data_IF_486618112699
#
_entry.id   IF_486618112699
#
_cell.length_a   1.000
_cell.length_b   1.000
_cell.length_c   1.000
_cell.angle_alpha   90.00
_cell.angle_beta   90.00
_cell.angle_gamma   90.00
#
_symmetry.space_group_name_H-M   'P 1'
#
loop_
_entity.id
_entity.type
_entity.pdbx_description
1 polymer ?
#
# COMPACT_ATOMS: atom_id res chain seq x y z
N UNK A 1 1.84 -43.71 0.46
CA UNK A 1 0.85 -44.51 0.99
C UNK A 1 0.76 -44.73 2.67
N UNK A 2 -0.17 -44.45 3.37
CA UNK A 2 -0.14 -44.12 4.78
C UNK A 2 -1.08 -45.83 4.97
N UNK A 3 -0.32 -46.52 5.99
CA UNK A 3 -1.34 -48.24 5.96
C UNK A 3 -1.59 -48.68 5.30
N UNK A 4 -0.87 -48.99 4.16
CA UNK A 4 -0.81 -49.50 3.02
C UNK A 4 -1.66 -49.13 2.28
N UNK A 5 -2.30 -48.16 2.56
CA UNK A 5 -3.05 -47.35 1.46
C UNK A 5 -2.53 -46.10 0.76
N UNK A 6 -2.52 -45.80 -0.62
CA UNK A 6 -2.65 -44.63 -1.55
C UNK A 6 -3.25 -43.53 -1.14
N UNK A 7 -2.78 -42.38 -0.55
CA UNK A 7 -3.84 -41.71 -0.64
C UNK A 7 -3.47 -40.42 -1.55
N UNK A 8 -4.18 -39.17 -1.67
CA UNK A 8 -3.59 -38.58 -2.51
C UNK A 8 -2.99 -37.36 -1.94
N UNK A 9 -2.66 -37.18 -0.96
CA UNK A 9 -1.21 -36.51 -0.20
C UNK A 9 -2.16 -34.79 -0.66
N UNK A 10 -0.85 -33.98 0.04
CA UNK A 10 -0.83 -32.79 -0.46
C UNK A 10 -0.14 -31.83 -1.72
N UNK A 11 -0.28 -31.10 -2.06
CA UNK A 11 -0.18 -30.44 -3.14
C UNK A 11 1.64 -29.90 -2.94
N UNK A 12 1.95 -30.13 -1.96
CA UNK A 12 3.56 -30.44 -1.58
C UNK A 12 4.61 -31.13 -2.54
N UNK A 13 5.77 -31.20 -2.92
CA UNK A 13 7.01 -32.10 -3.97
C UNK A 13 6.84 -33.21 -2.98
N UNK A 14 6.52 -33.98 -2.02
CA UNK A 14 6.96 -34.45 -0.91
C UNK A 14 5.42 -35.80 -1.09
N UNK A 15 4.64 -35.08 -1.19
CA UNK A 15 3.24 -35.04 -0.92
C UNK A 15 2.49 -35.16 0.63
N UNK A 16 3.71 -34.83 1.39
CA UNK A 16 3.27 -34.77 2.78
C UNK A 16 3.12 -33.23 3.30
N UNK A 17 2.51 -33.33 4.56
CA UNK A 17 2.72 -31.54 5.10
C UNK A 17 3.95 -31.14 5.61
N UNK A 18 5.21 -30.38 5.21
CA UNK A 18 6.29 -30.44 5.66
C UNK A 18 6.61 -29.44 6.32
N UNK A 19 7.27 -30.34 7.42
CA UNK A 19 7.95 -29.25 8.64
C UNK A 19 9.25 -29.11 8.02
N UNK A 20 9.72 -29.63 7.06
CA UNK A 20 10.98 -29.45 6.74
C UNK A 20 10.59 -29.93 5.00
N UNK A 21 11.47 -28.48 4.76
CA UNK A 21 10.73 -28.56 3.16
C UNK A 21 12.34 -28.70 2.08
N UNK A 22 12.33 -29.80 1.61
CA UNK A 22 13.37 -30.37 0.78
C UNK A 22 14.08 -29.20 -0.38
N UNK A 23 13.14 -28.79 -1.38
CA UNK A 23 13.43 -27.69 -2.30
C UNK A 23 14.00 -26.51 -1.36
N UNK A 24 13.50 -26.12 0.03
CA UNK A 24 13.83 -24.66 0.36
C UNK A 24 15.70 -25.40 0.78
N UNK A 25 15.93 -26.29 0.92
CA UNK A 25 17.37 -27.30 1.52
C UNK A 25 18.18 -27.04 0.14
N UNK A 26 17.60 -27.25 -1.20
CA UNK A 26 18.08 -27.36 -2.21
C UNK A 26 17.97 -26.11 -3.09
N UNK A 27 17.43 -24.55 -2.85
CA UNK A 27 17.12 -24.14 -3.19
C UNK A 27 17.73 -22.40 -2.72
N UNK A 28 19.13 -22.21 -2.74
CA UNK A 28 19.68 -21.21 -2.35
C UNK A 28 19.68 -20.32 -0.86
N UNK A 29 18.76 -21.06 -0.22
CA UNK A 29 17.97 -20.72 1.33
C UNK A 29 17.62 -22.23 2.10
N UNK A 30 18.65 -22.78 2.26
CA UNK A 30 18.77 -23.98 3.05
C UNK A 30 18.22 -23.37 4.82
N UNK A 31 18.91 -22.51 5.06
CA UNK A 31 18.46 -21.95 6.69
C UNK A 31 16.83 -22.25 6.76
N UNK A 32 16.14 -21.84 5.98
CA UNK A 32 14.65 -21.62 5.90
C UNK A 32 13.86 -22.78 5.20
N UNK A 33 14.59 -23.95 5.41
CA UNK A 33 13.94 -25.07 4.88
C UNK A 33 12.86 -25.41 6.13
N UNK A 34 13.21 -25.10 7.47
CA UNK A 34 12.33 -25.20 8.45
C UNK A 34 11.53 -23.79 8.84
N UNK A 35 10.84 -23.84 9.80
CA UNK A 35 10.17 -22.19 9.99
C UNK A 35 11.03 -22.03 11.31
N UNK A 36 11.72 -20.49 10.90
CA UNK A 36 12.33 -19.93 11.66
C UNK A 36 12.36 -18.59 12.17
N UNK A 37 12.35 -17.76 13.51
CA UNK A 37 12.31 -16.31 13.55
C UNK A 37 13.16 -16.61 14.44
N UNK A 38 13.81 -14.73 14.04
CA UNK A 38 14.93 -14.53 14.73
C UNK A 38 14.70 -13.81 15.74
N UNK A 39 14.85 -14.37 16.86
CA UNK A 39 14.15 -13.28 18.27
C UNK A 39 15.40 -12.32 18.81
N UNK A 40 16.62 -12.83 18.91
CA UNK A 40 17.23 -11.73 19.19
C UNK A 40 17.79 -10.82 18.63
N UNK A 41 18.37 -9.67 18.67
CA UNK A 41 19.00 -8.36 17.89
C UNK A 41 20.04 -8.99 16.91
N UNK A 42 20.86 -9.61 17.33
CA UNK A 42 22.00 -10.26 16.92
C UNK A 42 21.52 -11.53 15.53
N UNK A 43 21.03 -12.30 15.61
CA UNK A 43 20.13 -13.07 14.86
C UNK A 43 19.22 -12.13 13.52
N UNK A 44 19.01 -11.00 14.32
CA UNK A 44 17.77 -10.02 13.49
C UNK A 44 18.83 -9.10 12.79
N UNK A 45 19.54 -8.63 12.44
CA UNK A 45 20.96 -8.54 12.43
C UNK A 45 21.73 -9.49 11.05
N UNK A 46 21.58 -10.74 11.34
CA UNK A 46 22.49 -11.55 10.06
C UNK A 46 21.08 -11.98 9.33
N UNK A 47 19.59 -11.53 9.43
CA UNK A 47 18.66 -12.23 8.66
C UNK A 47 18.03 -11.28 8.70
N UNK A 48 18.36 -10.22 7.97
CA UNK A 48 17.80 -9.23 8.32
C UNK A 48 16.64 -9.09 6.88
N UNK A 49 16.93 -9.90 5.72
CA UNK A 49 15.85 -10.07 4.77
C UNK A 49 14.66 -10.93 5.04
N UNK A 50 14.68 -11.53 6.09
CA UNK A 50 13.15 -12.40 7.15
C UNK A 50 12.66 -11.28 8.20
N UNK A 51 13.43 -10.23 8.11
CA UNK A 51 12.67 -9.28 9.39
C UNK A 51 11.85 -8.10 8.87
N UNK A 52 10.77 -8.67 8.95
CA UNK A 52 9.59 -7.23 8.87
C UNK A 52 10.28 -5.99 8.83
N UNK A 53 10.18 -5.14 7.66
CA UNK A 53 10.72 -3.72 7.29
C UNK A 53 10.05 -2.77 8.15
N UNK A 54 9.05 -2.96 8.97
CA UNK A 54 8.41 -2.18 10.10
C UNK A 54 8.75 -3.06 11.37
N UNK A 55 9.60 -3.46 11.93
CA UNK A 55 10.03 -4.30 12.77
C UNK A 55 10.41 -2.95 14.00
N UNK A 56 9.93 -2.87 15.42
CA UNK A 56 10.38 -1.79 16.46
C UNK A 56 11.75 -1.81 16.44
N UNK A 57 12.91 -2.60 16.01
CA UNK A 57 14.36 -2.16 16.38
C UNK A 57 14.41 -1.00 15.01
N UNK A 58 14.08 -0.88 13.93
CA UNK A 58 13.93 0.25 13.05
C UNK A 58 13.29 1.73 13.85
N UNK A 59 12.49 1.88 13.86
CA UNK A 59 11.99 3.06 14.85
C UNK A 59 13.62 3.47 15.90
N UNK A 60 14.03 4.35 15.25
CA UNK A 60 14.65 4.84 16.40
C UNK A 60 14.78 6.64 16.65
N UNK A 61 13.44 7.31 16.42
CA UNK A 61 13.05 8.47 16.95
C UNK A 61 11.52 7.98 17.25
N UNK A 62 11.63 8.95 18.15
CA UNK A 62 9.88 8.92 19.13
C UNK A 62 8.92 9.24 17.86
N UNK A 63 8.81 9.91 17.12
CA UNK A 63 7.98 9.93 15.86
C UNK A 63 8.03 9.05 14.59
N UNK A 64 8.94 8.05 14.76
CA UNK A 64 8.75 7.03 13.77
C UNK A 64 7.46 5.76 14.15
N UNK A 65 6.74 5.07 13.34
CA UNK A 65 5.80 4.10 13.36
C UNK A 65 6.14 3.22 12.68
N UNK A 66 5.15 2.08 12.42
CA UNK A 66 4.91 1.11 11.63
C UNK A 66 3.27 1.47 11.22
N UNK A 67 3.32 1.94 9.64
CA UNK A 67 1.83 1.91 9.52
C UNK A 67 1.39 0.83 8.42
N UNK A 68 0.16 0.35 9.46
CA UNK A 68 -0.60 -0.39 8.18
C UNK A 68 -1.54 0.07 7.15
N UNK A 69 -1.00 0.54 6.13
CA UNK A 69 -1.69 0.35 5.19
C UNK A 69 -2.78 0.35 4.50
N UNK A 70 -3.06 -1.53 4.74
CA UNK A 70 -4.17 -2.65 4.34
C UNK A 70 -5.16 -2.37 5.42
N UNK A 71 -5.96 -1.37 6.10
CA UNK A 71 -6.63 -1.40 6.75
C UNK A 71 -7.96 -1.49 6.38
N UNK A 72 -8.93 -2.26 6.17
CA UNK A 72 -10.11 -2.18 5.51
C UNK A 72 -11.18 -1.89 6.30
N UNK A 73 -12.32 -1.05 5.74
CA UNK A 73 -13.55 -0.57 6.15
C UNK A 73 -14.74 -1.85 6.16
N UNK A 74 -15.17 -2.65 6.69
CA UNK A 74 -15.81 -3.50 6.68
C UNK A 74 -17.11 -3.74 5.39
N UNK A 75 -17.51 -2.45 5.40
CA UNK A 75 -18.60 -2.12 4.31
C UNK A 75 -17.97 -1.70 3.27
N UNK A 76 -16.94 -1.43 2.78
CA UNK A 76 -16.04 -0.97 1.63
C UNK A 76 -15.03 -1.77 0.66
N UNK A 77 -15.80 -2.29 -0.57
CA UNK A 77 -15.28 -3.26 -1.20
C UNK A 77 -13.99 -2.71 -1.95
N UNK A 78 -12.88 -2.57 -1.41
CA UNK A 78 -11.40 -2.27 -1.87
C UNK A 78 -11.71 -0.87 -3.03
N UNK A 79 -11.30 -0.61 -3.49
CA UNK A 79 -11.31 0.79 -4.20
C UNK A 79 -12.97 0.88 -5.59
N UNK A 80 -13.46 -0.24 -4.60
CA UNK A 80 -14.87 -0.57 -6.05
C UNK A 80 -16.36 0.04 -5.46
N UNK A 81 -16.43 0.63 -4.33
CA UNK A 81 -17.37 1.16 -3.83
C UNK A 81 -17.26 2.36 -3.37
N UNK A 82 -16.40 3.11 -4.50
CA UNK A 82 -16.12 4.58 -3.59
C UNK A 82 -16.91 5.53 -4.36
N UNK A 83 -17.85 4.78 -5.56
CA UNK A 83 -19.23 5.22 -6.19
C UNK A 83 -20.70 5.01 -5.75
N UNK A 84 -20.79 5.09 -4.54
CA UNK A 84 -21.75 4.06 -3.46
C UNK A 84 -22.01 5.44 -2.66
N UNK A 85 -23.14 6.00 -3.02
CA UNK A 85 -23.62 6.77 -2.03
C UNK A 85 -23.83 6.73 -0.33
N UNK A 86 -24.08 6.06 -0.51
CA UNK A 86 -24.71 5.39 1.50
C UNK A 86 -23.31 5.19 1.85
N UNK A 87 -22.47 4.36 1.11
CA UNK A 87 -20.80 4.26 1.59
C UNK A 87 -20.04 5.22 1.64
N UNK A 88 -20.15 5.97 1.13
CA UNK A 88 -19.56 7.03 1.37
C UNK A 88 -19.70 8.69 2.43
N UNK A 89 -20.90 8.41 2.42
CA UNK A 89 -21.66 8.83 3.69
C UNK A 89 -21.35 8.26 4.85
N UNK A 90 -20.86 7.40 5.19
CA UNK A 90 -21.01 6.38 6.44
C UNK A 90 -19.27 6.46 6.26
N UNK A 91 -18.64 6.52 5.41
CA UNK A 91 -16.50 6.55 5.27
C UNK A 91 -16.44 7.77 5.62
N UNK A 92 -17.06 8.86 5.57
CA UNK A 92 -16.56 10.20 6.33
C UNK A 92 -16.04 10.38 7.80
N UNK A 93 -16.95 9.16 8.50
CA UNK A 93 -16.47 9.12 10.28
C UNK A 93 -14.91 7.98 10.15
N UNK A 94 -14.40 8.02 9.58
CA UNK A 94 -13.11 6.99 9.61
C UNK A 94 -11.89 7.52 8.70
N UNK A 95 -11.95 9.04 8.89
CA UNK A 95 -10.93 10.14 8.81
C UNK A 95 -9.67 9.23 8.50
N UNK A 96 -8.57 9.17 8.16
CA UNK A 96 -7.62 8.39 7.38
C UNK A 96 -6.93 7.56 8.19
N UNK A 97 -6.07 8.46 9.14
CA UNK A 97 -5.01 7.65 10.09
C UNK A 97 -5.28 7.84 11.06
N UNK A 98 -5.63 6.74 11.64
CA UNK A 98 -5.74 6.20 13.12
C UNK A 98 -4.52 6.03 14.01
N UNK A 99 -4.24 6.92 15.18
CA UNK A 99 -3.23 6.99 15.67
C UNK A 99 -3.42 6.88 17.60
N UNK A 100 -2.59 5.82 18.24
CA UNK A 100 -3.04 5.53 19.81
C UNK A 100 -3.17 7.17 20.43
N UNK A 101 -4.20 7.34 20.67
CA UNK A 101 -4.00 8.63 21.71
C UNK A 101 -3.13 9.02 22.90
N UNK A 102 -2.54 7.98 23.34
CA UNK A 102 -0.69 8.30 23.78
C UNK A 102 0.26 8.93 23.08
N UNK A 103 0.08 8.29 22.13
CA UNK A 103 1.61 8.54 20.81
C UNK A 103 1.02 9.85 20.18
N UNK A 104 -0.41 10.10 20.03
CA UNK A 104 -1.42 11.61 19.93
C UNK A 104 -1.02 12.73 20.64
N UNK A 105 -1.06 12.65 22.13
CA UNK A 105 -1.12 13.14 22.99
C UNK A 105 0.74 13.57 23.23
N UNK A 106 1.65 12.67 23.02
CA UNK A 106 3.01 12.89 23.02
C UNK A 106 3.58 13.70 21.86
N UNK A 107 2.81 13.72 20.53
CA UNK A 107 3.15 14.21 19.32
C UNK A 107 2.52 16.14 19.04
N UNK A 108 1.43 15.81 20.18
CA UNK A 108 0.28 16.98 20.39
C UNK A 108 -0.54 17.17 19.02
N UNK A 109 -0.98 15.68 18.66
CA UNK A 109 -2.36 15.64 17.63
C UNK A 109 -3.29 15.43 18.44
N UNK A 110 -4.06 16.31 17.36
CA UNK A 110 -5.40 16.49 17.90
C UNK A 110 -6.50 15.50 16.81
N UNK A 111 -7.60 15.36 16.81
CA UNK A 111 -8.12 14.89 15.97
C UNK A 111 -8.85 15.74 15.34
N UNK A 112 -8.82 15.65 13.92
CA UNK A 112 -8.73 17.02 13.03
C UNK A 112 -7.31 17.08 12.36
N UNK A 113 -6.43 17.19 12.87
CA UNK A 113 -5.13 17.86 12.64
C UNK A 113 -4.87 16.89 11.04
N UNK A 114 -4.08 17.79 10.36
CA UNK A 114 -3.39 17.80 9.62
C UNK A 114 -1.98 17.30 9.99
N UNK A 115 -1.73 15.94 9.36
CA UNK A 115 -0.75 15.47 9.79
C UNK A 115 0.33 15.30 8.57
N UNK A 116 1.51 15.26 8.79
CA UNK A 116 3.28 15.22 7.42
C UNK A 116 3.23 13.52 7.85
N UNK A 117 2.54 12.64 6.88
CA UNK A 117 3.06 11.37 6.80
C UNK A 117 4.46 11.00 5.74
N UNK A 118 6.07 10.95 6.12
CA UNK A 118 6.63 11.04 5.47
C UNK A 118 7.38 9.06 5.47
N UNK A 119 7.10 8.32 4.57
CA UNK A 119 7.91 6.97 4.10
C UNK A 119 9.00 6.84 3.89
N UNK A 120 9.79 6.18 5.21
CA UNK A 120 10.71 6.22 4.90
C UNK A 120 11.55 4.42 4.80
N UNK A 121 12.52 4.03 3.94
CA UNK A 121 12.35 2.77 3.41
C UNK A 121 13.90 2.45 4.26
N UNK A 122 13.35 1.24 5.28
CA UNK A 122 14.35 0.87 6.32
C UNK A 122 15.99 0.00 6.02
N UNK A 123 15.84 -0.01 4.74
CA UNK A 123 16.93 -0.86 4.24
C UNK A 123 17.97 -0.06 3.33
N UNK A 124 17.47 1.27 2.18
CA UNK A 124 18.36 1.85 1.71
C UNK A 124 18.38 3.84 2.31
N UNK A 125 17.52 3.62 3.79
CA UNK A 125 17.45 4.58 4.12
C UNK A 125 16.68 5.83 3.71
N UNK A 126 16.34 6.00 2.61
CA UNK A 126 15.60 7.01 1.86
C UNK A 126 14.14 7.27 1.75
N UNK A 127 13.89 8.38 1.65
CA UNK A 127 12.04 8.79 1.82
C UNK A 127 12.16 8.43 0.19
N UNK A 128 11.15 8.14 0.37
CA UNK A 128 9.63 8.34 -1.29
C UNK A 128 9.39 8.81 -1.30
N UNK A 129 8.83 9.79 -0.24
CA UNK A 129 7.79 10.57 0.04
C UNK A 129 7.06 11.02 0.91
N UNK A 130 5.54 11.57 0.44
CA UNK A 130 5.11 12.02 2.12
C UNK A 130 3.54 12.23 1.46
N UNK A 131 3.09 12.17 2.30
CA UNK A 131 1.48 12.49 1.82
C UNK A 131 0.62 12.98 3.45
N UNK A 132 -0.44 14.15 3.00
CA UNK A 132 -0.91 14.85 4.44
C UNK A 132 -2.44 14.14 4.05
N UNK A 133 -2.71 14.02 5.96
CA UNK A 133 -3.69 13.19 5.95
C UNK A 133 -4.17 14.16 7.15
N UNK A 134 -5.52 13.59 6.99
CA UNK A 134 -6.03 13.83 9.09
C UNK A 134 -5.46 13.28 9.99
N UNK A 135 -5.12 13.03 11.04
CA UNK A 135 -4.87 12.22 12.12
C UNK A 135 -6.31 12.19 13.06
N UNK A 136 -6.02 11.01 13.82
CA UNK A 136 -7.26 10.48 14.23
C UNK A 136 -6.99 9.99 15.51
N UNK A 137 -6.84 10.45 16.67
CA UNK A 137 -6.75 9.79 17.91
C UNK A 137 -7.53 8.71 18.35
N UNK A 138 -7.49 7.35 18.72
CA UNK A 138 -8.00 6.21 18.46
C UNK A 138 -7.35 5.55 19.65
N UNK A 139 -8.15 4.69 20.84
CA UNK A 139 -7.27 3.42 21.31
C UNK A 139 -7.72 2.21 20.52
N UNK A 140 -8.21 2.09 19.53
CA UNK A 140 -8.36 0.98 18.75
C UNK A 140 -7.00 0.50 17.69
N UNK A 141 -5.59 1.29 18.05
CA UNK A 141 -4.62 1.27 17.89
C UNK A 141 -3.22 0.75 18.62
N UNK A 142 -2.64 0.18 18.70
CA UNK A 142 -1.49 -0.05 19.31
C UNK A 142 -0.54 0.80 19.68
N UNK A 143 0.01 1.19 20.56
CA UNK A 143 1.27 2.33 20.64
C UNK A 143 2.50 1.90 19.82
N UNK A 144 2.58 3.07 18.98
CA UNK A 144 3.75 2.68 18.28
C UNK A 144 3.16 2.18 16.61
N UNK A 145 2.30 1.91 16.57
CA UNK A 145 1.55 1.50 15.38
C UNK A 145 0.58 2.67 15.38
N UNK A 146 0.26 3.22 13.77
CA UNK A 146 -0.45 3.68 12.91
C UNK A 146 -1.22 2.71 12.13
N UNK A 147 -2.62 3.10 11.68
CA UNK A 147 -3.30 2.82 10.44
C UNK A 147 -4.28 3.63 9.40
N UNK A 148 -3.57 3.39 8.01
CA UNK A 148 -4.15 4.14 7.50
C UNK A 148 -5.56 3.18 6.54
N UNK A 149 -6.61 3.70 6.42
CA UNK A 149 -7.53 3.36 5.71
C UNK A 149 -7.33 3.22 3.77
N UNK A 150 -7.45 1.93 3.71
CA UNK A 150 -6.74 1.95 2.17
C UNK A 150 -8.12 2.20 1.19
N UNK A 151 -9.33 2.70 1.83
CA UNK A 151 -10.38 3.23 1.15
C UNK A 151 -10.51 4.92 0.88
N UNK A 152 -9.59 5.29 1.99
CA UNK A 152 -9.76 6.88 1.36
C UNK A 152 -9.20 7.45 0.63
N UNK A 153 -8.91 8.70 0.28
CA UNK A 153 -7.59 9.11 -0.83
C UNK A 153 -8.23 8.81 -2.00
N UNK A 154 -9.37 8.41 -2.62
CA UNK A 154 -9.86 8.85 -4.16
C UNK A 154 -9.23 10.11 -4.70
N UNK A 155 -9.38 10.59 -6.02
CA UNK A 155 -9.27 11.51 -6.92
C UNK A 155 -9.70 11.08 -8.12
N UNK A 156 -9.94 12.88 -8.58
CA UNK A 156 -9.94 12.27 -10.31
C UNK A 156 -9.32 13.75 -10.91
N UNK A 157 -8.86 14.29 -11.79
CA UNK A 157 -8.31 15.25 -12.73
C UNK A 157 -9.23 15.80 -13.46
N UNK A 158 -10.32 15.04 -14.11
CA UNK A 158 -11.45 15.86 -14.51
C UNK A 158 -12.52 15.45 -13.97
N UNK A 159 -13.46 16.83 -14.07
CA UNK A 159 -15.20 16.75 -14.14
C UNK A 159 -15.56 15.62 -15.18
N UNK A 160 -15.58 16.02 -16.03
CA UNK A 160 -16.13 15.55 -17.21
C UNK A 160 -14.92 15.31 -18.30
N UNK A 161 -15.92 14.62 -19.19
CA UNK A 161 -14.43 14.04 -20.69
C UNK A 161 -15.59 13.87 -21.92
N UNK A 162 -14.44 14.88 -22.72
CA UNK A 162 -15.67 14.76 -24.11
C UNK A 162 -15.25 13.44 -24.61
N UNK A 163 -16.02 12.56 -25.15
CA UNK A 163 -15.90 11.32 -26.27
C UNK A 163 -16.52 11.49 -27.19
N UNK A 164 -15.81 11.34 -28.49
CA UNK A 164 -16.44 11.62 -29.48
C UNK A 164 -17.88 10.80 -29.96
N UNK A 165 -19.00 11.30 -30.73
CA UNK A 165 -19.98 10.96 -30.87
C UNK A 165 -21.46 11.08 -29.94
N UNK A 166 -20.77 11.59 -28.41
CA UNK A 166 -21.74 12.45 -27.31
C UNK A 166 -22.04 14.09 -28.40
N UNK A 167 -23.07 14.09 -27.87
CA UNK A 167 -23.25 15.74 -28.13
C UNK A 167 -22.86 16.51 -26.96
N UNK A 168 -22.47 16.03 -25.69
CA UNK A 168 -22.16 16.60 -24.70
C UNK A 168 -21.51 16.50 -23.76
N UNK A 169 -20.01 17.02 -22.81
CA UNK A 169 -19.24 16.25 -22.27
C UNK A 169 -19.86 15.10 -21.16
N UNK A 170 -19.40 14.08 -20.84
CA UNK A 170 -19.71 13.26 -19.81
C UNK A 170 -19.08 13.15 -18.69
N UNK A 171 -20.22 13.89 -17.65
CA UNK A 171 -19.45 13.54 -16.19
C UNK A 171 -18.52 12.62 -15.49
N UNK A 172 -18.15 13.06 -14.84
CA UNK A 172 -17.24 11.64 -14.43
C UNK A 172 -17.76 12.02 -12.96
N UNK A 173 -18.30 10.42 -12.52
CA UNK A 173 -19.10 10.41 -11.23
C UNK A 173 -18.04 10.17 -10.52
N UNK A 174 -17.79 10.83 -9.47
CA UNK A 174 -16.85 10.58 -8.34
C UNK A 174 -17.08 10.52 -7.03
N UNK A 175 -18.21 9.93 -6.65
CA UNK A 175 -18.83 10.60 -5.08
C UNK A 175 -17.82 9.98 -4.36
N UNK A 176 -17.17 9.33 -4.08
CA UNK A 176 -15.87 10.03 -2.97
C UNK A 176 -14.18 10.13 -3.60
N UNK A 177 -14.43 10.67 -4.79
CA UNK A 177 -13.19 11.40 -5.78
C UNK A 177 -13.25 12.29 -5.95
N UNK A 178 -12.27 13.48 -5.13
CA UNK A 178 -12.36 14.96 -5.20
C UNK A 178 -11.58 14.80 -6.08
N UNK A 179 -11.33 16.26 -7.06
CA UNK A 179 -11.00 17.02 -8.31
C UNK A 179 -9.21 17.66 -7.54
N UNK A 180 -8.28 16.90 -8.25
CA UNK A 180 -7.03 17.04 -7.93
C UNK A 180 -5.96 18.06 -9.10
N UNK A 181 -5.34 18.55 -8.73
CA UNK A 181 -4.24 18.73 -9.89
C UNK A 181 -3.17 17.53 -9.69
N UNK A 182 -2.36 17.39 -10.53
CA UNK A 182 -1.59 16.13 -10.60
C UNK A 182 0.05 16.87 -11.23
N UNK A 183 0.94 16.65 -11.25
CA UNK A 183 2.35 17.24 -11.24
C UNK A 183 3.18 15.72 -11.92
N UNK A 184 3.95 15.60 -12.99
CA UNK A 184 4.55 14.66 -13.14
C UNK A 184 5.64 14.80 -13.95
N UNK A 185 6.90 14.70 -13.87
CA UNK A 185 8.24 15.03 -14.62
C UNK A 185 9.16 13.99 -14.50
N UNK A 186 9.05 12.63 -14.04
CA UNK A 186 9.87 11.44 -14.02
C UNK A 186 10.43 11.56 -13.32
N UNK A 187 10.46 12.50 -12.38
CA UNK A 187 11.43 11.97 -10.99
C UNK A 187 10.45 12.51 -9.81
N UNK A 188 9.86 13.42 -9.66
CA UNK A 188 8.64 13.90 -8.80
C UNK A 188 7.39 13.85 -9.24
N UNK A 189 6.23 13.05 -8.39
CA UNK A 189 5.20 13.17 -8.87
C UNK A 189 4.26 14.04 -7.47
N UNK A 190 3.35 15.01 -7.94
CA UNK A 190 2.86 15.74 -6.90
C UNK A 190 1.34 15.62 -7.11
N UNK A 191 0.02 15.35 -6.12
CA UNK A 191 -1.37 15.43 -6.22
C UNK A 191 -1.65 16.56 -5.26
N UNK A 192 -2.45 17.80 -5.50
CA UNK A 192 -2.50 18.57 -5.12
C UNK A 192 -3.87 18.67 -4.92
N UNK A 193 -4.78 18.69 -3.70
CA UNK A 193 -6.16 19.02 -3.71
C UNK A 193 -6.65 20.45 -4.54
N UNK A 194 -7.71 19.97 -5.13
CA UNK A 194 -8.73 21.35 -6.07
C UNK A 194 -10.22 21.65 -5.34
N UNK A 195 -10.35 20.58 -5.40
CA UNK A 195 -11.78 20.86 -5.15
C UNK A 195 -12.45 19.59 -4.43
N UNK A 196 -13.32 19.83 -3.37
CA UNK A 196 -14.26 18.75 -2.75
C UNK A 196 -15.53 17.84 -3.66
N UNK A 197 -15.73 17.09 -3.42
CA UNK A 197 -17.15 16.51 -3.78
C UNK A 197 -18.10 17.09 -3.76
N UNK A 198 -18.77 17.67 -2.38
CA UNK A 198 -19.56 18.69 -2.07
C UNK A 198 -19.88 19.52 -2.83
N UNK A 199 -19.27 20.64 -2.88
CA UNK A 199 -18.96 21.55 -3.56
C UNK A 199 -19.47 21.39 -5.04
N UNK A 200 -18.12 20.66 -5.52
CA UNK A 200 -17.80 20.36 -6.89
C UNK A 200 -18.77 19.42 -7.64
N UNK A 201 -19.61 18.99 -7.35
CA UNK A 201 -20.23 18.09 -7.53
C UNK A 201 -21.89 18.93 -7.94
N UNK A 202 -22.01 19.84 -6.74
CA UNK A 202 -23.69 20.53 -7.24
C UNK A 202 -22.98 21.94 -7.98
N UNK A 203 -22.11 22.20 -8.31
CA UNK A 203 -21.39 23.17 -9.42
C UNK A 203 -21.60 23.10 -10.93
N UNK A 204 -22.27 21.31 -10.90
CA UNK A 204 -21.96 20.76 -12.12
C UNK A 204 -23.03 19.82 -12.54
N UNK A 205 -24.26 20.26 -12.01
CA UNK A 205 -25.80 19.71 -12.02
C UNK A 205 -26.03 19.05 -13.37
N UNK A 206 -25.82 20.45 -14.63
CA UNK A 206 -25.77 19.50 -16.03
C UNK A 206 -25.02 18.40 -16.78
N UNK A 207 -24.25 17.95 -15.97
CA UNK A 207 -23.51 16.82 -16.14
C UNK A 207 -24.12 15.64 -15.33
N UNK A 208 -24.79 15.91 -14.63
CA UNK A 208 -25.22 14.80 -14.11
C UNK A 208 -25.89 13.51 -14.97
N UNK A 209 -25.05 12.53 -14.77
CA UNK A 209 -25.89 10.95 -15.65
C UNK A 209 -26.99 10.75 -14.64
N UNK A 210 -27.88 10.00 -15.75
CA UNK A 210 -29.27 9.33 -14.76
C UNK A 210 -30.36 10.42 -13.92
N UNK A 211 -30.56 11.34 -14.06
CA UNK A 211 -30.89 12.70 -13.33
C UNK A 211 -32.01 12.02 -12.21
N UNK A 212 -33.16 11.39 -12.80
CA UNK A 212 -34.47 10.77 -12.36
C UNK A 212 -33.82 10.13 -10.96
N UNK A 213 -32.79 8.81 -11.88
CA UNK A 213 -32.39 7.88 -10.35
C UNK A 213 -31.45 8.32 -9.91
N UNK A 214 -30.98 9.62 -9.99
CA UNK A 214 -29.56 10.11 -9.16
C UNK A 214 -30.58 11.46 -8.07
N UNK A 215 -31.68 11.54 -8.26
CA UNK A 215 -32.26 12.57 -7.93
C UNK A 215 -31.88 13.34 -6.47
N UNK A 216 -31.32 12.44 -5.57
CA UNK A 216 -30.74 12.63 -4.24
C UNK A 216 -28.95 12.59 -3.92
N UNK A 217 -28.61 13.08 -5.28
CA UNK A 217 -27.42 13.99 -5.15
C UNK A 217 -26.90 15.26 -4.31
N UNK A 218 -28.11 15.76 -4.35
CA UNK A 218 -28.53 16.59 -3.50
C UNK A 218 -28.27 16.77 -2.29
N UNK A 219 -28.15 15.90 -1.84
CA UNK A 219 -27.81 15.20 -0.84
C UNK A 219 -26.36 15.19 -0.03
N UNK A 220 -25.44 15.18 -0.85
CA UNK A 220 -24.01 15.18 -0.61
C UNK A 220 -23.79 16.28 0.27
N UNK A 221 -23.16 15.67 1.33
CA UNK A 221 -22.69 16.83 2.62
C UNK A 221 -20.85 16.74 2.75
N UNK A 222 -20.36 15.76 1.90
CA UNK A 222 -18.64 15.10 1.95
C UNK A 222 -18.13 15.68 0.95
N UNK A 223 -17.02 16.57 1.27
CA UNK A 223 -15.91 16.57 0.30
C UNK A 223 -15.24 15.53 -0.05
N UNK A 224 -15.02 14.31 0.80
CA UNK A 224 -13.73 13.48 0.74
C UNK A 224 -12.34 13.87 0.40
N UNK A 225 -11.60 14.98 1.07
CA UNK A 225 -10.57 15.70 1.00
C UNK A 225 -10.07 15.41 2.48
N UNK A 226 -10.32 14.47 3.16
CA UNK A 226 -9.87 14.23 4.53
C UNK A 226 -8.97 13.51 4.78
N UNK A 227 -8.76 12.30 3.22
CA UNK A 227 -7.88 11.17 2.92
C UNK A 227 -6.62 11.33 1.45
N UNK A 228 -5.44 11.10 1.81
CA UNK A 228 -4.73 10.86 0.77
C UNK A 228 -4.25 9.05 0.30
N UNK A 229 -3.84 9.64 -1.16
CA UNK A 229 -3.65 7.74 -1.71
C UNK A 229 -2.25 7.35 -1.29
N UNK A 230 -1.74 6.89 0.12
CA UNK A 230 -0.81 6.41 0.58
C UNK A 230 -0.09 5.62 -0.36
N UNK A 231 -0.76 4.82 -1.05
CA UNK A 231 0.28 3.75 -2.13
C UNK A 231 0.71 4.72 -2.72
N UNK A 232 0.15 6.07 -3.29
CA UNK A 232 1.49 6.55 -4.21
C UNK A 232 2.87 7.06 -3.88
N UNK A 233 2.54 6.84 -2.21
CA UNK A 233 4.40 7.01 -1.70
C UNK A 233 5.22 5.70 -1.71
N UNK A 234 4.62 4.74 -1.41
CA UNK A 234 5.22 3.62 -1.03
C UNK A 234 5.97 3.01 -2.34
N UNK A 235 7.53 2.96 -1.90
CA UNK A 235 8.04 2.00 -3.16
C UNK A 235 8.12 0.59 -2.79
N UNK A 236 8.53 0.45 -3.93
CA UNK A 236 8.88 -1.19 -4.32
C UNK A 236 9.17 -1.98 -3.16
N UNK A 237 8.53 -2.43 -2.56
CA UNK A 237 9.42 -3.60 -1.18
C UNK A 237 8.99 -4.99 -1.53
N UNK A 238 9.62 -5.90 -2.41
CA UNK A 238 9.93 -6.98 -2.94
C UNK A 238 10.14 -7.44 -1.69
N UNK A 239 9.83 -8.65 -0.71
CA UNK A 239 9.61 -10.09 -0.46
C UNK A 239 11.05 -10.63 -1.32
N UNK A 240 12.05 -10.83 0.05
CA UNK A 240 13.80 -11.05 -0.58
C UNK A 240 13.45 -12.65 -1.24
N UNK A 241 13.13 -13.50 -0.56
CA UNK A 241 12.67 -14.57 -1.21
C UNK A 241 11.64 -15.22 -1.84
N UNK A 242 10.09 -14.78 -2.19
CA UNK A 242 8.78 -14.99 -2.51
C UNK A 242 8.46 -13.94 -3.75
N UNK A 243 9.33 -12.89 -3.81
CA UNK A 243 8.87 -11.91 -4.43
C UNK A 243 7.78 -10.87 -4.56
N UNK A 244 6.67 -11.24 -2.97
CA UNK A 244 5.64 -10.33 -2.45
C UNK A 244 5.56 -9.06 -2.27
N UNK A 245 5.33 -8.15 -3.11
CA UNK A 245 5.05 -6.61 -2.14
C UNK A 245 4.53 -6.83 -0.73
N UNK A 246 5.58 -5.83 -0.13
CA UNK A 246 5.42 -6.15 1.91
C UNK A 246 4.77 -4.25 1.53
N UNK A 247 3.20 -4.11 2.03
CA UNK A 247 2.62 -3.22 2.07
C UNK A 247 2.85 -2.44 3.44
N UNK A 248 2.88 -2.79 4.57
CA UNK A 248 3.64 -2.03 5.93
C UNK A 248 4.80 -1.32 5.70
N UNK A 249 4.37 0.11 6.11
CA UNK A 249 5.35 1.52 5.82
C UNK A 249 6.07 1.49 7.13
N UNK A 250 7.16 2.07 7.18
CA UNK A 250 8.23 2.60 8.03
C UNK A 250 7.62 4.07 7.81
N UNK A 251 7.14 4.60 8.92
CA UNK A 251 6.94 6.44 8.58
C UNK A 251 7.48 7.08 9.56
N UNK A 252 7.68 8.51 9.28
CA UNK A 252 7.84 9.87 9.90
C UNK A 252 6.79 10.60 10.13
N UNK A 253 6.44 10.88 11.41
CA UNK A 253 4.60 11.89 11.62
C UNK A 253 5.46 13.42 12.19
N UNK A 254 5.02 14.09 11.63
CA UNK A 254 5.08 15.37 12.48
C UNK A 254 3.68 15.99 12.12
N UNK A 255 3.24 17.42 12.32
CA UNK A 255 1.73 18.20 12.47
C UNK A 255 2.42 19.03 10.11
N UNK A 256 1.60 18.93 9.93
CA UNK A 256 1.50 19.58 8.84
C UNK A 256 2.28 21.28 8.68
N UNK A 257 2.76 21.07 7.63
CA UNK A 257 3.11 22.93 7.65
C UNK A 257 2.53 23.72 7.05
N UNK A 258 2.13 24.94 7.72
CA UNK A 258 1.59 25.94 6.75
C UNK A 258 1.50 26.16 5.82
N UNK A 259 1.76 25.34 4.57
CA UNK A 259 1.56 25.47 3.39
C UNK A 259 0.82 24.58 2.76
N UNK A 260 1.11 23.06 3.64
CA UNK A 260 0.53 21.61 3.30
C UNK A 260 -0.94 21.96 3.79
N UNK A 261 -1.58 21.00 2.94
CA UNK A 261 -3.02 20.54 2.78
C UNK A 261 -3.57 19.00 2.63
N UNK A 262 -4.45 18.76 3.82
CA UNK A 262 -4.72 17.66 3.61
C UNK A 262 -5.16 16.89 2.25
N UNK A 263 -4.67 15.93 1.97
CA UNK A 263 -4.71 15.41 0.45
C UNK A 263 -3.70 15.44 -0.45
N UNK A 264 -2.66 16.39 0.00
CA UNK A 264 -1.08 16.69 -0.54
C UNK A 264 -0.68 15.39 -0.45
N UNK A 265 -0.07 15.27 -1.73
CA UNK A 265 1.10 14.02 -1.83
C UNK A 265 2.00 14.32 -2.38
N UNK A 266 2.90 13.95 -2.47
CA UNK A 266 4.76 13.94 -2.98
C UNK A 266 5.46 12.36 -3.45
N UNK A 267 6.06 12.30 -4.09
CA UNK A 267 6.22 11.50 -4.58
C UNK A 267 7.68 11.01 -5.32
N UNK A 268 8.92 10.76 -4.46
CA UNK A 268 10.37 10.66 -5.24
C UNK A 268 10.35 9.20 -5.86
N UNK A 269 10.47 9.30 -7.45
CA UNK A 269 10.32 8.71 -8.91
C UNK A 269 12.08 8.23 -8.39
N UNK A 270 12.91 8.72 -8.30
CA UNK A 270 14.59 8.63 -8.27
C UNK A 270 14.39 7.29 -7.05
N UNK A 271 14.09 8.24 -5.84
CA UNK A 271 13.99 7.20 -4.56
C UNK A 271 13.21 6.54 -4.64
N UNK A 272 12.19 5.85 -5.30
CA UNK A 272 11.63 5.11 -5.21
C UNK A 272 12.23 3.34 -5.96
N UNK A 273 12.63 4.12 -7.22
CA UNK A 273 13.99 3.05 -7.87
C UNK A 273 14.94 2.56 -7.38
N UNK A 274 15.70 3.50 -6.24
CA UNK A 274 17.02 3.15 -5.73
C UNK A 274 16.32 1.82 -4.30
N UNK A 275 15.20 2.34 -3.23
CA UNK A 275 14.78 1.42 -2.70
C UNK A 275 14.73 0.06 -3.43
N UNK A 276 14.10 0.03 -4.41
CA UNK A 276 13.58 -0.90 -5.31
C UNK A 276 14.96 -1.64 -5.50
N UNK A 277 16.13 -1.18 -5.80
CA UNK A 277 17.51 -1.92 -6.38
C UNK A 277 17.93 -2.29 -4.88
N UNK A 278 18.10 -1.51 -3.81
CA UNK A 278 18.55 -1.85 -2.47
C UNK A 278 17.81 -3.21 -1.56
N UNK A 279 16.78 -3.30 -2.26
CA UNK A 279 15.89 -4.35 -1.91
C UNK A 279 16.31 -5.89 -2.63
N UNK A 280 16.61 -5.37 -3.89
CA UNK A 280 16.60 -6.57 -4.92
C UNK A 280 18.34 -6.73 -3.75
N UNK A 281 19.15 -5.70 -4.19
CA UNK A 281 20.88 -6.18 -4.02
C UNK A 281 20.92 -6.40 -2.87
N UNK A 282 20.46 -5.67 -1.82
CA UNK A 282 21.08 -6.33 -0.08
C UNK A 282 20.59 -7.02 0.17
N UNK A 283 19.25 -7.67 -0.23
CA UNK A 283 18.74 -8.86 0.72
C UNK A 283 18.03 -10.32 -0.24
N UNK A 284 18.12 -9.92 -1.26
CA UNK A 284 18.09 -11.08 -1.85
C UNK A 284 19.40 -12.03 -1.93
N UNK A 285 19.02 -13.48 -2.63
CA UNK A 285 20.98 -14.27 -2.81
C UNK A 285 20.48 -14.22 -4.53
N UNK A 286 21.31 -13.15 -5.37
CA UNK A 286 21.71 -13.49 -6.87
C UNK A 286 21.77 -14.50 -7.34
N UNK A 287 21.24 -14.50 -8.73
CA UNK A 287 21.76 -16.00 -9.69
C UNK A 287 22.78 -15.97 -10.29
N UNK A 288 24.13 -17.47 -10.58
CA UNK A 288 24.78 -17.37 -10.48
C UNK A 288 24.82 -18.07 -11.99
N UNK A 289 26.32 -17.86 -12.63
CA UNK A 289 26.41 -18.72 -13.65
C UNK A 289 26.56 -19.95 -14.02
N UNK A 290 25.13 -20.51 -14.49
CA UNK A 290 24.98 -21.84 -14.43
C UNK A 290 23.66 -22.02 -14.36
N UNK A 291 23.06 -21.05 -13.21
CA UNK A 291 21.62 -20.95 -12.59
C UNK A 291 20.80 -21.10 -13.98
N UNK A 292 19.56 -22.03 -14.08
CA UNK A 292 18.84 -21.70 -15.23
C UNK A 292 17.18 -21.50 -14.90
N UNK A 293 16.97 -21.18 -13.32
CA UNK A 293 15.58 -20.42 -12.83
C UNK A 293 15.67 -19.67 -12.41
N UNK A 294 15.04 -18.34 -12.42
CA UNK A 294 14.51 -17.37 -11.84
C UNK A 294 14.01 -17.62 -10.61
N UNK A 295 13.31 -18.58 -10.47
CA UNK A 295 12.60 -19.11 -9.11
C UNK A 295 11.78 -20.36 -9.21
N UNK A 296 11.75 -20.92 -8.04
CA UNK A 296 11.08 -22.71 -8.28
C UNK A 296 10.09 -22.32 -8.81
N UNK A 297 9.59 -23.41 -9.60
CA UNK A 297 8.64 -23.81 -10.21
C UNK A 297 7.35 -23.87 -9.58
N UNK A 298 7.33 -24.50 -8.63
CA UNK A 298 6.33 -24.95 -7.39
C UNK A 298 5.85 -23.91 -6.73
N UNK A 299 6.59 -22.71 -6.68
CA UNK A 299 6.20 -21.80 -6.02
C UNK A 299 4.95 -21.10 -7.15
N UNK A 300 3.74 -21.38 -6.39
CA UNK A 300 2.58 -20.70 -7.59
C UNK A 300 2.73 -18.70 -7.87
N UNK A 301 2.31 -18.77 -8.76
CA UNK A 301 1.97 -17.29 -9.24
C UNK A 301 0.84 -17.40 -8.80
N UNK A 302 0.23 -15.73 -9.14
CA UNK A 302 -1.01 -14.68 -9.54
C UNK A 302 -1.90 -15.12 -10.70
N UNK A 303 -3.42 -15.66 -10.92
CA UNK A 303 -3.58 -15.35 -12.60
C UNK A 303 -3.03 -16.14 -13.68
N UNK A 304 -2.13 -16.59 -14.27
CA UNK A 304 -1.82 -17.73 -15.15
C UNK A 304 -0.75 -18.55 -14.68
N UNK A 305 -1.24 -20.11 -15.25
CA UNK A 305 -0.37 -21.69 -15.32
C UNK A 305 1.00 -20.28 -16.53
N UNK A 306 2.19 -20.36 -15.88
CA UNK A 306 3.51 -19.94 -17.06
C UNK A 306 4.28 -20.88 -17.30
N UNK A 307 4.63 -20.86 -18.84
CA UNK A 307 5.19 -21.85 -19.05
C UNK A 307 6.31 -21.78 -18.52
N UNK A 308 7.30 -23.02 -18.62
CA UNK A 308 8.88 -22.99 -18.02
C UNK A 308 9.37 -21.93 -18.52
N UNK A 309 9.38 -21.59 -20.05
CA UNK A 309 10.21 -20.19 -20.31
C UNK A 309 10.11 -19.07 -19.49
N UNK A 310 8.90 -18.95 -18.64
CA UNK A 310 9.35 -17.80 -17.55
C UNK A 310 9.71 -17.75 -16.44
N UNK A 311 10.00 -19.29 -16.06
CA UNK A 311 10.84 -19.49 -14.77
C UNK A 311 12.05 -19.55 -15.90
N UNK A 312 12.56 -19.69 -16.95
CA UNK A 312 14.12 -19.96 -17.57
C UNK A 312 14.79 -18.76 -17.51
N UNK A 313 16.55 -18.66 -17.00
CA UNK A 313 17.14 -17.66 -17.32
C UNK A 313 18.21 -18.31 -17.94
N UNK A 314 18.99 -17.96 -18.62
CA UNK A 314 20.33 -18.03 -19.20
C UNK A 314 21.25 -17.14 -19.05
N UNK A 315 22.05 -17.62 -17.52
CA UNK A 315 23.16 -16.21 -17.44
C UNK A 315 24.64 -16.60 -18.30
N UNK A 316 24.45 -15.80 -19.09
CA UNK A 316 26.20 -15.60 -19.59
C UNK A 316 27.00 -15.63 -18.88
N UNK A 317 28.18 -16.32 -19.10
CA UNK A 317 29.35 -15.92 -17.89
C UNK A 317 30.27 -14.60 -17.95
#
# INVERSE_FOLDING_TARGET
EVDGEVKQGFHTLSKKLEFFSEWFAEWKWPEYAIPIYPTTKEQRKKMVHVVTQVHHDFMEKENEFALNTVFRLPYNIHTRSVNSKHLMEISQNHNPVWINTQDAKRLNIKQGDAIKVTIIDTVSGLESGYFIAMGVPTEATMPGVMANSHHAGRWKLKNAVDIPGFSHALGVMGLGAPLYDMTMDGKIGTLKPKEGVDAGLMARKDTWQFKEYNKDLDNIWWDGLSGAWQNAVAATHPDPIAGNHAWHQKIRVELAGADDTIGDIYVNYDNNMKVYQAWRDDLTRPLQAGDKLRRPQHIKRPVVPLSDKAYAVDIKS
#
